data_IF_025946477066
#
_entry.id   IF_025946477066
#
_cell.length_a   1.000
_cell.length_b   1.000
_cell.length_c   1.000
_cell.angle_alpha   90.00
_cell.angle_beta   90.00
_cell.angle_gamma   90.00
#
_symmetry.space_group_name_H-M   'P 1'
#
loop_
_entity.id
_entity.type
_entity.pdbx_description
1 polymer ?
#
# COMPACT_ATOMS: atom_id res chain seq x y z
N UNK A 1 -11.11 -5.50 -19.65
CA UNK A 1 -10.42 -4.55 -20.81
C UNK A 1 -11.62 -3.84 -20.97
N UNK A 2 -12.60 -3.95 -21.51
CA UNK A 2 -13.85 -3.12 -21.94
C UNK A 2 -14.03 -1.78 -21.51
N UNK A 3 -14.27 -2.40 -20.19
CA UNK A 3 -15.12 -1.85 -18.87
C UNK A 3 -14.24 -0.52 -18.44
N UNK A 4 -12.91 -1.23 -18.12
CA UNK A 4 -11.87 -0.10 -17.64
C UNK A 4 -11.76 1.10 -18.74
N UNK A 5 -11.51 0.35 -20.31
CA UNK A 5 -11.64 1.84 -21.81
C UNK A 5 -12.44 2.72 -21.42
N UNK A 6 -13.97 1.94 -21.43
CA UNK A 6 -14.96 2.48 -21.68
C UNK A 6 -15.16 3.73 -19.91
N UNK A 7 -14.79 3.54 -19.19
CA UNK A 7 -14.94 4.05 -17.71
C UNK A 7 -14.21 4.09 -16.54
N UNK A 8 -13.22 3.96 -16.32
CA UNK A 8 -12.15 4.20 -15.44
C UNK A 8 -11.05 5.09 -16.12
N UNK A 9 -10.66 4.56 -17.52
CA UNK A 9 -9.87 5.48 -18.13
C UNK A 9 -10.03 7.39 -18.63
N UNK A 10 -11.33 7.22 -18.77
CA UNK A 10 -12.20 8.93 -19.19
C UNK A 10 -12.30 9.24 -17.64
N UNK A 11 -12.47 8.84 -16.59
CA UNK A 11 -12.39 8.73 -15.31
C UNK A 11 -10.85 9.55 -14.87
N UNK A 12 -10.14 8.60 -14.81
CA UNK A 12 -8.54 9.10 -15.06
C UNK A 12 -7.89 9.71 -15.62
N UNK A 13 -8.18 9.99 -16.87
CA UNK A 13 -7.53 11.74 -18.01
C UNK A 13 -8.05 12.58 -17.27
N UNK A 14 -9.62 12.87 -16.65
CA UNK A 14 -9.51 14.04 -16.00
C UNK A 14 -8.25 14.85 -14.77
N UNK A 15 -7.02 13.40 -14.10
CA UNK A 15 -6.56 13.72 -13.17
C UNK A 15 -5.36 13.21 -13.83
N UNK A 16 -5.09 13.02 -15.06
CA UNK A 16 -3.53 13.02 -14.78
C UNK A 16 -2.66 14.43 -15.47
N UNK A 17 -1.92 14.25 -14.94
CA UNK A 17 -0.16 15.05 -14.84
C UNK A 17 -0.86 16.59 -14.17
N UNK A 18 -1.70 16.59 -13.14
CA UNK A 18 -2.38 17.90 -12.58
C UNK A 18 -3.18 17.71 -11.08
N UNK A 19 -3.28 18.79 -10.59
CA UNK A 19 -3.92 17.92 -9.15
C UNK A 19 -5.75 19.42 -9.63
N UNK A 20 -6.80 18.35 -9.25
CA UNK A 20 -7.81 18.80 -8.97
C UNK A 20 -8.40 20.04 -7.86
N UNK A 21 -7.53 20.00 -7.18
CA UNK A 21 -7.61 20.97 -5.96
C UNK A 21 -5.97 21.78 -5.55
N UNK A 22 -5.55 22.73 -5.83
CA UNK A 22 -4.24 23.43 -5.69
C UNK A 22 -3.83 22.43 -3.93
N UNK A 23 -2.80 22.11 -4.18
CA UNK A 23 -1.99 21.75 -2.88
C UNK A 23 -1.82 22.72 -1.40
N UNK A 24 -2.62 22.15 -0.91
CA UNK A 24 -3.05 23.37 0.79
C UNK A 24 -1.14 23.38 1.58
N UNK A 25 -0.53 24.56 1.94
CA UNK A 25 0.41 24.40 2.98
C UNK A 25 0.15 24.81 3.94
N UNK A 26 -0.88 24.07 4.56
CA UNK A 26 -1.49 24.24 5.99
C UNK A 26 -1.34 22.89 7.23
N UNK A 27 -0.49 21.98 6.66
CA UNK A 27 0.15 21.17 7.38
C UNK A 27 -1.24 20.09 7.47
N UNK A 28 -1.97 20.00 7.14
CA UNK A 28 -3.50 19.32 6.84
C UNK A 28 -2.86 17.73 6.00
N UNK A 29 -3.50 16.08 6.73
CA UNK A 29 -2.71 15.41 6.62
C UNK A 29 -3.98 14.32 5.72
N UNK A 30 -3.68 14.41 4.80
CA UNK A 30 -5.02 13.18 4.36
C UNK A 30 -4.29 11.53 4.68
N UNK A 31 -4.92 11.06 5.34
CA UNK A 31 -4.80 9.25 5.46
C UNK A 31 -5.66 8.43 4.34
N UNK A 32 -4.84 7.99 3.88
CA UNK A 32 -5.52 6.98 2.59
C UNK A 32 -5.43 5.59 2.70
N UNK A 33 -6.47 4.79 2.96
CA UNK A 33 -6.84 3.83 3.52
C UNK A 33 -7.39 2.79 2.34
N UNK A 34 -7.00 1.55 2.23
CA UNK A 34 -7.55 0.60 1.64
C UNK A 34 -7.95 -1.10 2.67
N UNK A 35 -9.59 -0.98 3.05
CA UNK A 35 -9.63 -1.58 4.01
C UNK A 35 -11.05 -2.71 3.11
N UNK A 36 -9.84 -3.86 3.61
CA UNK A 36 -10.80 -4.88 2.50
C UNK A 36 -11.26 -6.16 3.92
N UNK A 37 -12.55 -6.22 4.65
CA UNK A 37 -12.73 -7.07 5.42
C UNK A 37 -12.34 -6.88 6.71
N UNK A 38 -11.90 -5.49 7.14
CA UNK A 38 -11.15 -5.04 7.92
C UNK A 38 -11.93 -4.66 9.16
N UNK A 39 -12.35 -5.35 10.34
CA UNK A 39 -12.57 -5.51 11.84
C UNK A 39 -12.25 -4.10 12.55
N UNK A 40 -10.48 -3.84 12.50
CA UNK A 40 -9.74 -2.96 13.29
C UNK A 40 -9.75 -1.63 12.11
N UNK A 41 -10.77 -0.98 10.92
CA UNK A 41 -10.81 0.08 10.55
C UNK A 41 -11.07 1.34 11.75
N UNK A 42 -12.73 0.86 12.12
CA UNK A 42 -13.09 1.91 13.17
C UNK A 42 -12.30 2.04 14.63
N UNK A 43 -11.42 1.26 14.85
CA UNK A 43 -10.43 1.51 16.15
C UNK A 43 -9.33 1.86 15.57
N UNK A 44 -8.86 1.80 14.57
CA UNK A 44 -7.69 2.75 13.93
C UNK A 44 -8.13 4.19 13.50
N UNK A 45 -9.37 4.56 13.13
CA UNK A 45 -9.62 5.71 12.70
C UNK A 45 -9.99 6.74 14.37
N UNK A 46 -10.30 5.83 15.61
CA UNK A 46 -10.44 6.52 16.37
C UNK A 46 -9.22 7.05 17.27
N UNK A 47 -8.22 6.03 17.02
CA UNK A 47 -6.52 5.94 17.55
C UNK A 47 -6.29 7.70 17.04
N UNK A 48 -6.22 7.45 15.59
CA UNK A 48 -5.35 8.24 14.22
C UNK A 48 -6.15 9.66 14.91
N UNK A 49 -7.55 9.79 15.14
CA UNK A 49 -7.64 11.41 16.02
C UNK A 49 -7.46 11.12 17.28
N UNK A 50 -7.61 10.67 17.74
CA UNK A 50 -7.47 11.04 19.47
C UNK A 50 -5.67 10.91 19.92
N UNK A 51 -5.08 10.77 19.12
CA UNK A 51 -3.44 10.66 19.24
C UNK A 51 -3.36 11.49 18.27
N UNK A 52 -3.58 11.97 17.30
CA UNK A 52 -3.46 13.56 16.67
C UNK A 52 -3.34 14.66 17.52
N UNK A 53 -1.97 15.26 17.14
CA UNK A 53 -1.73 16.50 17.68
C UNK A 53 -2.76 17.58 17.26
N UNK A 54 -3.08 17.52 15.81
CA UNK A 54 -4.10 18.17 15.25
C UNK A 54 -5.47 17.46 14.38
N UNK A 55 -6.08 17.21 15.25
CA UNK A 55 -7.34 16.18 14.82
C UNK A 55 -7.99 16.88 13.77
N UNK A 56 -8.37 18.50 13.83
CA UNK A 56 -8.99 19.47 12.96
C UNK A 56 -8.59 19.37 11.61
N UNK A 57 -7.17 19.28 11.34
CA UNK A 57 -6.50 18.99 10.22
C UNK A 57 -6.09 17.33 9.58
N UNK A 58 -6.86 17.04 10.08
CA UNK A 58 -6.87 15.07 9.95
C UNK A 58 -8.09 14.87 8.92
N UNK A 59 -7.80 14.23 7.16
CA UNK A 59 -8.75 13.93 6.47
C UNK A 59 -8.03 12.48 6.17
N UNK A 60 -9.35 11.44 6.14
CA UNK A 60 -8.88 10.37 5.73
C UNK A 60 -10.06 9.98 4.40
N UNK A 61 -9.40 9.01 3.75
CA UNK A 61 -10.40 8.38 2.38
C UNK A 61 -10.20 7.28 2.62
N UNK A 62 -11.08 6.51 2.97
CA UNK A 62 -11.22 5.16 3.03
C UNK A 62 -11.82 4.08 1.48
N UNK A 63 -11.38 3.48 1.16
CA UNK A 63 -11.75 2.23 0.77
C UNK A 63 -12.47 1.11 1.25
N UNK A 64 -14.08 0.93 1.45
CA UNK A 64 -14.03 -0.07 2.44
C UNK A 64 -14.85 -1.06 1.87
N UNK A 65 -14.53 -2.04 1.34
CA UNK A 65 -14.83 -3.38 0.84
C UNK A 65 -15.34 -4.07 1.99
N UNK A 66 -16.39 -4.38 1.82
CA UNK A 66 -17.03 -5.61 2.69
C UNK A 66 -18.66 -6.14 1.85
N UNK A 67 -19.39 -6.91 2.83
CA UNK A 67 -20.70 -7.09 2.24
C UNK A 67 -21.86 -6.54 2.69
N UNK A 68 -21.95 -5.90 1.50
CA UNK A 68 -23.21 -4.63 1.53
C UNK A 68 -24.36 -4.87 1.06
N UNK A 69 -25.66 -5.23 1.29
CA UNK A 69 -27.08 -5.24 1.14
C UNK A 69 -26.68 -6.90 1.10
N UNK A 70 -28.37 -7.38 1.60
CA UNK A 70 -29.10 -8.24 1.89
C UNK A 70 -28.78 -9.54 0.97
N UNK A 71 -28.42 -9.28 -0.45
CA UNK A 71 -28.26 -9.88 -1.36
C UNK A 71 -26.86 -10.62 -1.42
N UNK A 72 -25.94 -10.15 -0.61
CA UNK A 72 -24.37 -10.99 -0.30
C UNK A 72 -24.08 -11.22 1.00
N UNK A 73 -24.22 -12.72 1.03
CA UNK A 73 -23.48 -13.11 2.01
C UNK A 73 -22.15 -13.21 1.95
N UNK A 74 -21.66 -12.50 3.22
CA UNK A 74 -20.05 -12.55 3.76
C UNK A 74 -19.59 -14.10 3.87
N UNK A 75 -18.32 -14.22 3.85
CA UNK A 75 -18.07 -15.83 3.61
C UNK A 75 -16.52 -15.37 4.53
N UNK A 76 -16.31 -16.78 5.57
CA UNK A 76 -15.01 -16.38 6.50
C UNK A 76 -13.86 -16.71 5.28
N UNK A 77 -12.38 -16.07 6.22
CA UNK A 77 -11.25 -16.80 5.91
C UNK A 77 -10.85 -18.42 5.83
N UNK A 78 -10.14 -18.84 5.82
CA UNK A 78 -9.76 -20.52 5.75
C UNK A 78 -9.64 -20.70 6.93
N UNK A 79 -10.56 -21.36 7.71
CA UNK A 79 -10.54 -21.83 9.34
C UNK A 79 -9.74 -23.08 9.57
N UNK A 80 -8.58 -23.05 10.19
CA UNK A 80 -8.91 -24.66 11.02
C UNK A 80 -9.74 -25.35 10.99
N UNK A 81 -10.12 -26.32 10.84
CA UNK A 81 -11.21 -27.16 11.07
C UNK A 81 -10.88 -28.49 11.65
N UNK A 82 -9.58 -28.95 11.95
CA UNK A 82 -8.81 -30.38 11.95
C UNK A 82 -7.52 -30.51 11.02
N UNK A 83 -6.74 -31.49 11.24
CA UNK A 83 -5.56 -31.78 10.91
C UNK A 83 -5.99 -33.31 9.99
N UNK A 84 -5.19 -33.76 9.07
CA UNK A 84 -5.59 -34.96 8.40
C UNK A 84 -4.61 -35.57 9.44
N UNK A 85 -4.81 -37.53 8.29
CA UNK A 85 -4.04 -38.31 8.59
C UNK A 85 -2.26 -38.39 8.99
N UNK A 86 -1.64 -37.19 8.12
CA UNK A 86 -0.55 -36.78 7.82
C UNK A 86 -0.10 -35.56 8.93
N UNK A 87 -1.38 -35.14 10.18
CA UNK A 87 -0.80 -33.80 10.49
C UNK A 87 -1.25 -32.67 10.30
N UNK A 88 -1.45 -32.63 8.50
CA UNK A 88 -1.49 -31.04 7.85
C UNK A 88 -2.61 -30.32 8.28
N UNK A 89 -2.78 -28.85 8.71
CA UNK A 89 -4.26 -28.10 8.64
C UNK A 89 -5.32 -28.46 7.66
N UNK A 90 -6.22 -29.26 7.83
CA UNK A 90 -7.86 -29.29 7.60
C UNK A 90 -8.62 -27.98 7.13
N UNK A 91 -8.82 -27.06 6.38
CA UNK A 91 -9.34 -25.98 6.24
C UNK A 91 -10.46 -25.99 5.81
N UNK A 92 -11.35 -24.91 6.12
CA UNK A 92 -13.11 -24.66 5.44
C UNK A 92 -13.09 -23.30 5.65
N UNK A 93 -13.81 -22.60 4.64
CA UNK A 93 -14.50 -21.46 4.31
C UNK A 93 -16.20 -21.86 4.72
N UNK A 94 -16.44 -20.76 5.48
CA UNK A 94 -18.60 -20.89 5.96
C UNK A 94 -18.81 -19.38 6.07
N UNK A 95 -20.16 -19.36 5.84
CA UNK A 95 -21.10 -18.30 5.93
C UNK A 95 -20.67 -17.26 6.71
N UNK A 96 -20.85 -16.17 7.17
CA UNK A 96 -20.18 -15.07 8.06
C UNK A 96 -20.96 -14.25 7.76
N UNK A 97 -21.48 -13.67 9.00
CA UNK A 97 -22.59 -12.12 8.58
C UNK A 97 -21.00 -11.02 8.09
N UNK A 98 -21.34 -9.84 7.90
CA UNK A 98 -20.52 -8.54 6.93
C UNK A 98 -19.79 -8.59 8.61
N UNK A 99 -18.49 -7.69 8.10
CA UNK A 99 -17.79 -7.20 9.14
C UNK A 99 -18.76 -6.03 9.14
N UNK A 100 -17.59 -5.76 10.91
CA UNK A 100 -18.46 -4.45 11.11
C UNK A 100 -18.07 -3.27 10.12
N UNK A 101 -18.90 -2.11 10.05
CA UNK A 101 -18.63 -1.27 9.24
C UNK A 101 -17.68 0.02 9.94
N UNK A 102 -16.65 0.28 9.82
CA UNK A 102 -15.42 0.72 10.97
C UNK A 102 -15.61 1.93 10.52
N UNK A 103 -16.42 2.69 9.58
CA UNK A 103 -16.77 4.19 8.88
C UNK A 103 -18.29 4.84 10.07
N UNK A 104 -18.99 3.36 10.29
CA UNK A 104 -20.13 3.86 10.36
C UNK A 104 -19.98 3.63 12.35
N UNK A 105 -18.80 2.58 12.79
CA UNK A 105 -18.74 2.31 14.00
C UNK A 105 -18.31 3.87 14.59
N UNK A 106 -16.72 4.23 13.67
CA UNK A 106 -16.43 5.55 14.06
C UNK A 106 -17.36 7.24 13.86
N UNK A 107 -18.51 7.20 12.81
CA UNK A 107 -19.44 8.10 13.21
C UNK A 107 -20.57 8.33 13.57
N UNK A 108 -21.00 6.94 14.31
CA UNK A 108 -22.08 6.57 15.21
C UNK A 108 -21.07 7.10 16.74
N UNK A 109 -20.37 7.31 17.18
CA UNK A 109 -19.09 7.66 18.47
C UNK A 109 -19.49 9.73 18.20
N UNK A 110 -20.01 9.35 19.49
CA UNK A 110 -20.82 11.39 19.85
C UNK A 110 -19.13 11.76 19.63
N UNK A 111 -18.25 11.14 20.01
CA UNK A 111 -17.00 11.47 20.40
C UNK A 111 -15.41 12.27 19.16
N UNK A 112 -16.73 11.37 18.18
CA UNK A 112 -16.06 11.67 16.81
C UNK A 112 -16.35 11.89 15.60
N UNK A 113 -18.24 11.71 15.70
CA UNK A 113 -19.13 12.13 14.93
C UNK A 113 -18.86 14.01 14.18
N UNK A 114 -18.48 14.87 15.01
CA UNK A 114 -18.73 15.75 14.32
C UNK A 114 -17.07 15.92 13.45
N UNK A 115 -15.98 15.11 13.31
CA UNK A 115 -15.03 15.20 11.89
C UNK A 115 -15.77 14.34 10.78
N UNK A 116 -17.28 13.35 11.14
CA UNK A 116 -17.46 13.09 10.16
C UNK A 116 -18.54 13.95 8.97
N UNK A 117 -19.58 14.48 10.33
CA UNK A 117 -19.89 15.73 9.87
C UNK A 117 -19.62 17.60 9.23
N UNK A 118 -18.02 17.29 9.93
CA UNK A 118 -17.70 17.99 9.04
C UNK A 118 -16.42 17.92 7.89
N UNK A 119 -16.81 16.67 7.13
CA UNK A 119 -16.33 16.29 5.86
C UNK A 119 -14.88 15.90 5.76
N UNK A 120 -14.35 15.34 7.14
CA UNK A 120 -12.99 14.75 7.20
C UNK A 120 -12.85 13.22 6.48
N UNK A 121 -14.25 12.51 6.80
CA UNK A 121 -14.14 10.94 6.86
C UNK A 121 -14.55 11.33 4.99
N UNK A 122 -13.80 10.68 4.20
CA UNK A 122 -14.77 10.32 2.63
C UNK A 122 -14.19 8.90 2.46
N UNK A 123 -15.56 8.24 1.82
CA UNK A 123 -15.68 6.96 1.68
C UNK A 123 -16.16 6.52 0.69
N UNK A 124 -15.33 5.25 -0.31
CA UNK A 124 -16.22 4.63 -1.35
C UNK A 124 -16.55 3.50 -0.88
N UNK A 125 -17.77 3.06 -0.74
CA UNK A 125 -18.03 1.16 -0.20
C UNK A 125 -18.08 0.20 -1.77
N UNK A 126 -17.32 -0.98 -1.87
CA UNK A 126 -17.28 -1.90 -2.91
C UNK A 126 -17.90 -3.18 -2.05
N UNK A 127 -18.99 -4.04 -2.55
CA UNK A 127 -18.53 -5.46 -2.24
C UNK A 127 -17.69 -6.09 -2.62
N UNK A 128 -17.61 -6.69 -1.23
CA UNK A 128 -16.04 -8.05 -1.71
C UNK A 128 -15.64 -8.66 -2.41
N UNK A 129 -16.93 -8.86 -3.19
CA UNK A 129 -16.82 -9.81 -4.75
C UNK A 129 -16.74 -8.72 -6.31
N UNK A 130 -16.46 -7.33 -5.63
CA UNK A 130 -16.49 -6.44 -6.68
C UNK A 130 -14.95 -5.92 -6.54
N UNK A 131 -14.39 -6.71 -5.39
CA UNK A 131 -12.68 -6.07 -5.03
C UNK A 131 -11.86 -6.50 -5.97
N UNK A 132 -11.15 -5.68 -6.64
CA UNK A 132 -9.92 -5.75 -7.63
C UNK A 132 -8.64 -5.33 -6.91
N UNK A 133 -8.76 -5.99 -5.72
CA UNK A 133 -7.25 -5.73 -4.91
C UNK A 133 -6.96 -4.46 -4.41
N UNK A 134 -5.59 -4.72 -3.63
CA UNK A 134 -5.25 -3.36 -2.52
C UNK A 134 -4.59 -2.43 -3.74
N UNK A 135 -3.78 -2.60 -5.01
CA UNK A 135 -3.52 -1.71 -5.86
C UNK A 135 -4.36 -1.08 -6.23
N UNK A 136 -5.32 -1.31 -6.40
CA UNK A 136 -6.64 -0.49 -7.02
C UNK A 136 -7.55 -0.04 -5.71
N UNK A 137 -7.42 -0.54 -4.84
CA UNK A 137 -8.32 -0.10 -3.68
C UNK A 137 -7.15 1.40 -3.23
N UNK A 138 -5.99 1.53 -3.49
CA UNK A 138 -5.10 2.18 -3.18
C UNK A 138 -5.41 3.10 -4.26
N UNK A 139 -5.30 3.23 -5.05
CA UNK A 139 -5.52 3.71 -6.44
C UNK A 139 -6.77 4.88 -6.52
N UNK A 140 -8.01 3.87 -5.92
CA UNK A 140 -9.15 5.09 -5.57
C UNK A 140 -9.22 5.65 -4.89
N UNK A 141 -9.09 5.28 -3.35
CA UNK A 141 -8.36 5.85 -1.64
C UNK A 141 -7.50 7.60 -2.68
N UNK A 142 -6.57 7.44 -3.40
CA UNK A 142 -5.96 8.61 -3.40
C UNK A 142 -6.79 9.75 -4.45
N UNK A 143 -8.25 8.98 -4.86
CA UNK A 143 -8.84 9.83 -5.76
C UNK A 143 -9.84 10.68 -4.70
N UNK A 144 -9.81 10.06 -3.57
CA UNK A 144 -10.59 11.24 -2.65
C UNK A 144 -9.77 12.17 -1.61
N UNK A 145 -8.51 12.42 -1.84
CA UNK A 145 -7.46 13.58 -1.73
C UNK A 145 -7.91 14.84 -2.26
N UNK A 146 -8.03 15.89 -1.36
CA UNK A 146 -8.90 17.47 -1.71
C UNK A 146 -7.65 17.90 -1.56
N UNK A 147 -6.61 17.88 -1.57
CA UNK A 147 -5.55 19.02 -1.76
C UNK A 147 -5.02 19.11 -0.45
N UNK A 148 -4.99 18.19 0.45
CA UNK A 148 -4.12 18.02 1.72
C UNK A 148 -2.93 18.40 1.43
N UNK A 149 -2.16 18.60 2.79
CA UNK A 149 -0.56 19.03 2.33
C UNK A 149 0.07 17.95 2.39
N UNK A 150 -0.33 16.93 3.27
CA UNK A 150 0.45 15.92 3.28
C UNK A 150 -0.16 14.65 3.05
N UNK A 151 -0.10 13.35 2.53
CA UNK A 151 -0.45 12.44 2.09
C UNK A 151 -0.17 11.14 2.75
N UNK A 152 -0.80 10.37 3.62
CA UNK A 152 0.12 9.18 4.02
C UNK A 152 -0.95 7.90 3.56
N UNK A 153 -0.23 6.92 2.78
CA UNK A 153 -0.62 5.83 2.42
C UNK A 153 -0.64 5.14 3.33
N UNK A 154 -1.71 4.33 4.13
CA UNK A 154 -1.34 2.70 4.75
C UNK A 154 -2.56 1.99 4.93
N UNK A 155 -2.19 0.93 5.50
CA UNK A 155 -3.08 -0.03 6.21
C UNK A 155 -4.06 -0.03 6.97
N UNK A 156 -5.11 -0.37 6.80
CA UNK A 156 -6.36 -0.07 7.61
C UNK A 156 -6.66 -0.64 9.32
N UNK A 157 -5.22 -1.10 9.62
CA UNK A 157 -5.46 -2.13 11.02
C UNK A 157 -4.07 -1.44 11.71
N UNK A 158 -4.39 -0.88 12.55
CA UNK A 158 -3.08 0.58 13.33
C UNK A 158 -3.03 0.79 14.17
N UNK A 159 -2.34 1.19 15.10
CA UNK A 159 -2.00 2.23 16.37
C UNK A 159 -1.44 3.16 15.95
N UNK A 160 -1.44 4.10 16.56
CA UNK A 160 -1.33 5.31 16.69
C UNK A 160 -0.08 6.09 18.11
N UNK A 161 0.84 6.57 17.96
CA UNK A 161 1.81 6.83 18.97
C UNK A 161 0.71 8.25 18.92
N UNK A 162 1.47 9.13 20.11
CA UNK A 162 0.87 10.38 20.78
C UNK A 162 1.67 11.17 19.68
N UNK A 163 0.89 12.43 19.09
CA UNK A 163 1.17 13.77 17.99
C UNK A 163 1.78 12.65 16.87
N UNK A 164 1.41 11.81 15.91
CA UNK A 164 1.94 11.07 15.57
C UNK A 164 1.87 11.92 13.77
N UNK A 165 0.95 12.95 13.98
CA UNK A 165 0.72 13.80 12.46
C UNK A 165 1.91 14.69 12.74
N UNK A 166 1.70 15.87 13.86
CA UNK A 166 2.80 16.83 13.72
C UNK A 166 4.67 15.97 14.02
N UNK A 167 4.96 14.60 14.61
CA UNK A 167 5.87 14.49 14.32
C UNK A 167 6.31 13.59 13.02
N UNK A 168 5.18 13.01 11.90
CA UNK A 168 5.77 13.06 10.96
C UNK A 168 6.01 13.78 9.68
N UNK A 169 5.10 14.80 10.37
CA UNK A 169 5.24 16.51 9.53
C UNK A 169 6.56 16.97 9.95
N UNK A 170 7.36 16.70 10.86
CA UNK A 170 8.53 17.75 11.54
C UNK A 170 9.53 16.71 10.63
N UNK A 171 9.39 15.63 10.87
CA UNK A 171 10.56 14.16 10.17
C UNK A 171 10.32 13.90 8.73
N UNK A 172 9.58 14.47 7.81
CA UNK A 172 9.36 14.59 6.57
C UNK A 172 10.53 15.88 6.05
N UNK A 173 9.73 16.78 6.50
CA UNK A 173 10.72 18.40 6.52
C UNK A 173 11.75 18.38 7.47
N UNK A 174 12.43 17.69 7.80
CA UNK A 174 13.89 17.56 7.90
C UNK A 174 14.90 16.64 7.12
N UNK A 175 14.21 15.87 6.10
CA UNK A 175 14.86 15.54 5.18
C UNK A 175 15.38 16.46 3.79
N UNK A 176 16.81 16.08 3.23
CA UNK A 176 17.47 16.75 2.89
C UNK A 176 16.68 17.18 1.18
N UNK A 177 15.81 16.28 0.85
CA UNK A 177 15.15 16.63 -0.08
C UNK A 177 13.76 17.16 -0.25
N UNK A 178 13.39 17.44 0.95
CA UNK A 178 11.76 18.38 1.20
C UNK A 178 11.80 19.62 -0.01
N UNK A 179 10.79 19.20 -0.48
CA UNK A 179 9.37 18.57 -0.35
C UNK A 179 9.07 17.40 -1.41
N UNK A 180 10.35 17.15 -1.87
CA UNK A 180 10.39 15.27 -2.74
C UNK A 180 11.41 14.55 -1.73
N UNK A 181 10.38 14.23 -0.50
CA UNK A 181 11.08 13.46 -0.05
C UNK A 181 9.68 12.08 1.16
N UNK A 182 10.10 10.84 0.98
CA UNK A 182 8.91 10.46 1.29
C UNK A 182 9.87 9.28 2.83
N UNK A 183 8.94 9.22 3.86
CA UNK A 183 9.23 8.47 4.21
C UNK A 183 8.36 6.92 5.17
N UNK A 184 9.08 5.88 4.61
CA UNK A 184 8.28 4.79 4.44
C UNK A 184 9.34 3.53 5.26
N UNK A 185 8.36 2.63 5.69
CA UNK A 185 8.97 1.46 6.12
C UNK A 185 8.19 0.81 6.72
N UNK A 186 8.25 -0.57 6.95
CA UNK A 186 7.40 -2.13 7.61
C UNK A 186 7.37 -1.36 8.98
N UNK A 187 6.38 -1.05 9.57
CA UNK A 187 6.09 -0.85 11.37
C UNK A 187 6.00 -1.84 11.74
N UNK A 188 6.18 -1.68 13.48
CA UNK A 188 6.51 -2.57 14.14
C UNK A 188 5.00 -3.48 14.00
N UNK A 189 4.99 -4.73 14.39
CA UNK A 189 4.02 -5.67 14.79
C UNK A 189 2.98 -5.16 16.07
N UNK A 190 1.92 -5.55 16.05
CA UNK A 190 1.52 -5.87 17.65
C UNK A 190 0.18 -6.87 17.28
N UNK A 191 0.20 -7.37 18.53
CA UNK A 191 -1.18 -8.18 19.04
C UNK A 191 -1.90 -7.34 19.60
N UNK A 192 -3.39 -8.53 19.51
CA UNK A 192 -4.10 -8.17 20.79
C UNK A 192 -3.91 -8.33 22.37
N UNK A 193 -2.67 -9.13 22.53
CA UNK A 193 -2.57 -8.77 24.02
C UNK A 193 -1.55 -8.02 24.67
N UNK A 194 -0.90 -7.03 23.44
CA UNK A 194 -0.28 -5.56 23.92
C UNK A 194 -1.29 -4.37 24.14
N UNK A 195 -0.52 -3.45 25.15
CA UNK A 195 -1.60 -2.43 25.68
C UNK A 195 -2.32 -1.88 24.61
N UNK A 196 -3.69 -0.91 24.20
CA UNK A 196 -4.19 -0.83 23.53
C UNK A 196 -3.69 0.57 22.89
N UNK A 197 -2.96 1.29 23.89
CA UNK A 197 -1.98 2.01 22.93
C UNK A 197 -0.83 2.32 22.81
N UNK A 198 -0.06 2.62 22.07
CA UNK A 198 0.59 2.42 21.15
C UNK A 198 1.94 3.61 21.26
N UNK A 199 2.84 3.28 22.31
CA UNK A 199 3.70 4.37 22.78
C UNK A 199 4.89 5.46 21.81
N UNK A 200 4.86 4.36 20.73
CA UNK A 200 5.93 4.51 19.15
C UNK A 200 7.47 4.71 19.74
N UNK A 201 8.44 5.00 18.87
CA UNK A 201 9.72 5.65 19.60
C UNK A 201 10.78 4.27 19.04
N UNK A 202 10.29 3.38 18.91
CA UNK A 202 10.97 2.30 18.17
C UNK A 202 11.35 2.41 16.71
N UNK A 203 12.72 2.33 15.84
CA UNK A 203 13.67 2.67 15.12
C UNK A 203 12.45 2.13 13.71
N UNK A 204 12.48 3.09 13.10
CA UNK A 204 12.50 2.46 11.24
C UNK A 204 13.12 1.45 10.64
N UNK A 205 11.96 0.19 10.65
CA UNK A 205 12.69 -0.72 9.73
C UNK A 205 13.40 -0.32 8.35
N UNK A 206 14.59 -0.36 8.40
CA UNK A 206 15.06 -0.05 6.83
C UNK A 206 14.62 -0.95 5.60
N UNK A 207 14.46 -0.48 4.68
CA UNK A 207 14.32 -1.21 3.87
C UNK A 207 15.58 -1.30 2.39
N UNK A 208 16.42 -1.94 2.45
CA UNK A 208 17.84 -2.33 2.36
C UNK A 208 18.04 -3.30 1.33
N UNK A 209 17.32 -4.19 1.48
CA UNK A 209 17.05 -5.85 0.46
C UNK A 209 16.44 -6.12 -0.33
N UNK A 210 16.50 -6.62 -1.36
CA UNK A 210 15.13 -7.41 -1.81
C UNK A 210 16.09 -8.91 -1.87
N UNK A 211 14.74 -9.58 -3.07
CA UNK A 211 14.86 -10.90 -3.69
C UNK A 211 13.77 -11.28 -4.79
N UNK A 212 14.32 -12.00 -5.76
CA UNK A 212 13.11 -12.49 -6.41
C UNK A 212 12.68 -13.81 -6.01
N UNK A 213 11.02 -13.15 -6.04
CA UNK A 213 10.33 -14.13 -5.29
C UNK A 213 10.53 -15.83 -5.64
N UNK A 214 10.95 -17.40 -5.30
CA UNK A 214 10.93 -18.34 -5.82
C UNK A 214 9.29 -19.28 -5.52
N UNK A 215 8.70 -17.99 -4.95
CA UNK A 215 6.68 -18.62 -5.32
C UNK A 215 6.51 -18.83 -6.37
N UNK A 216 5.94 -19.93 -6.99
CA UNK A 216 5.27 -20.01 -8.93
C UNK A 216 4.16 -18.87 -8.60
N UNK A 217 3.24 -18.81 -7.55
CA UNK A 217 2.27 -17.88 -7.31
C UNK A 217 2.72 -16.34 -7.92
N UNK A 218 3.97 -15.93 -7.06
CA UNK A 218 4.44 -14.32 -7.28
C UNK A 218 5.25 -14.29 -8.34
N UNK A 219 5.25 -15.36 -9.23
CA UNK A 219 5.57 -15.36 -11.36
C UNK A 219 7.41 -14.70 -10.55
N UNK A 220 8.39 -15.06 -9.85
CA UNK A 220 9.85 -14.34 -10.02
C UNK A 220 9.22 -12.93 -9.61
N UNK A 221 8.36 -12.04 -8.83
CA UNK A 221 8.60 -10.97 -9.07
C UNK A 221 9.38 -10.49 -7.92
N UNK A 222 9.99 -9.32 -7.77
CA UNK A 222 10.88 -8.66 -6.32
C UNK A 222 9.87 -8.31 -5.10
N UNK A 223 10.33 -8.66 -4.36
CA UNK A 223 10.27 -9.21 -2.88
C UNK A 223 10.75 -8.02 -1.70
N UNK A 224 10.43 -6.79 -1.43
CA UNK A 224 10.99 -6.23 -0.22
C UNK A 224 11.65 -6.93 0.63
N UNK A 225 13.08 -6.81 1.40
CA UNK A 225 12.60 -7.50 2.63
C UNK A 225 13.26 -6.65 3.73
N UNK A 226 12.89 -6.61 4.97
CA UNK A 226 13.55 -5.81 6.09
C UNK A 226 14.83 -6.20 6.04
N UNK A 227 16.01 -4.55 6.64
CA UNK A 227 17.37 -4.53 5.89
C UNK A 227 17.51 -4.24 7.41
N UNK A 228 18.73 -4.58 7.74
CA UNK A 228 19.22 -4.40 9.39
C UNK A 228 19.39 -2.81 10.09
N UNK A 229 19.25 -2.93 11.40
CA UNK A 229 19.12 -1.43 11.96
C UNK A 229 20.19 -0.46 11.48
N UNK A 230 20.46 0.72 11.30
CA UNK A 230 21.18 1.69 11.38
C UNK A 230 22.46 1.52 11.89
N UNK A 231 23.71 1.20 10.84
CA UNK A 231 24.89 1.10 11.70
C UNK A 231 24.94 2.64 12.32
N UNK A 232 24.77 3.72 11.62
CA UNK A 232 25.05 4.83 12.56
C UNK A 232 24.03 5.90 12.77
N UNK A 233 23.73 6.02 14.25
CA UNK A 233 22.46 6.39 14.37
C UNK A 233 22.53 7.90 14.93
N UNK A 234 23.58 8.53 14.74
CA UNK A 234 23.78 10.11 15.45
C UNK A 234 23.38 10.85 14.24
N UNK A 235 22.38 11.15 13.74
CA UNK A 235 22.26 11.42 12.71
C UNK A 235 20.80 12.52 12.81
N UNK A 236 21.34 13.43 12.10
CA UNK A 236 20.14 14.90 12.51
C UNK A 236 19.40 14.82 11.95
N UNK A 237 18.83 14.26 11.12
CA UNK A 237 18.16 13.49 10.16
C UNK A 237 17.31 12.07 10.15
N UNK A 238 16.21 11.73 9.05
CA UNK A 238 16.05 10.52 8.59
C UNK A 238 17.02 10.45 7.22
N UNK A 239 17.43 9.21 6.86
CA UNK A 239 18.35 8.73 6.09
C UNK A 239 18.03 7.93 5.44
N UNK A 240 18.02 7.65 3.97
CA UNK A 240 17.86 7.64 2.72
C UNK A 240 17.46 5.69 2.77
N UNK A 241 16.57 5.19 2.32
CA UNK A 241 16.64 3.84 1.92
C UNK A 241 16.28 3.38 0.29
N UNK A 242 16.02 2.11 -0.16
CA UNK A 242 16.09 2.05 -1.14
C UNK A 242 14.55 1.88 -2.05
N UNK A 243 13.78 1.19 -1.04
CA UNK A 243 12.46 1.02 -1.39
C UNK A 243 11.18 1.92 -0.53
N UNK A 244 10.07 1.84 -0.89
CA UNK A 244 8.91 2.48 -0.51
C UNK A 244 7.84 1.13 0.22
N UNK A 245 7.79 0.71 1.45
CA UNK A 245 6.70 -0.17 1.71
C UNK A 245 5.16 0.25 1.13
N UNK A 246 4.53 -0.53 0.57
CA UNK A 246 3.33 -0.12 0.36
C UNK A 246 2.24 0.34 1.25
N UNK A 247 2.41 -0.83 2.46
CA UNK A 247 1.70 -0.84 3.76
C UNK A 247 1.99 0.67 4.93
N UNK A 248 3.13 1.38 4.34
CA UNK A 248 3.01 2.33 4.85
C UNK A 248 4.23 3.68 4.21
N UNK A 249 3.56 4.62 3.86
CA UNK A 249 4.50 5.59 3.52
C UNK A 249 3.90 7.20 3.89
N UNK A 250 4.50 8.29 4.19
CA UNK A 250 4.05 9.21 4.72
C UNK A 250 4.79 10.68 3.44
N UNK A 251 4.39 11.51 2.88
CA UNK A 251 4.84 12.04 1.99
C UNK A 251 4.21 13.88 1.53
N UNK A 252 4.65 14.73 1.29
CA UNK A 252 4.08 16.21 0.60
C UNK A 252 2.75 15.61 -0.25
N UNK A 253 2.01 16.36 -0.62
CA UNK A 253 0.55 15.84 -1.44
C UNK A 253 1.41 16.14 -2.84
N UNK A 254 2.09 16.70 -3.28
CA UNK A 254 2.45 16.82 -4.52
C UNK A 254 3.17 15.49 -5.02
N UNK A 255 3.83 14.39 -4.35
CA UNK A 255 3.96 12.95 -4.68
C UNK A 255 2.25 12.07 -5.24
N UNK A 256 1.35 12.96 -5.44
CA UNK A 256 0.25 11.77 -5.84
C UNK A 256 0.13 12.54 -7.51
N UNK A 257 0.97 13.91 -7.97
CA UNK A 257 0.64 14.47 -8.70
C UNK A 257 2.17 13.87 -10.46
N UNK A 258 3.38 13.54 -8.90
CA UNK A 258 4.38 12.88 -9.61
C UNK A 258 4.55 11.69 -9.80
N UNK A 259 3.70 10.96 -8.97
CA UNK A 259 3.58 9.22 -8.90
C UNK A 259 2.48 8.71 -8.42
N UNK A 260 1.45 9.03 -9.87
CA UNK A 260 0.04 8.61 -9.68
C UNK A 260 -0.73 7.30 -9.52
N UNK A 261 -1.10 6.90 -8.78
CA UNK A 261 -1.08 5.17 -8.65
C UNK A 261 -1.88 4.49 -9.98
N UNK A 262 -1.26 3.33 -10.53
CA UNK A 262 -1.71 2.76 -11.84
C UNK A 262 -2.91 2.19 -10.89
N UNK A 263 -4.21 2.72 -12.50
CA UNK A 263 -5.32 1.82 -12.18
C UNK A 263 -5.36 0.26 -13.13
N UNK A 264 -4.38 0.20 -13.49
CA UNK A 264 -4.39 -1.38 -14.26
C UNK A 264 -3.45 -2.44 -13.74
N UNK A 265 -3.72 -1.92 -12.64
CA UNK A 265 -2.42 -3.39 -11.46
C UNK A 265 -4.25 -3.73 -10.78
N UNK A 266 -4.69 -4.40 -11.25
CA UNK A 266 -6.01 -4.88 -10.73
C UNK A 266 -5.23 -6.48 -9.99
N UNK A 267 -5.68 -6.85 -8.39
CA UNK A 267 -5.24 -8.13 -8.13
C UNK A 267 -3.71 -8.17 -7.67
N UNK A 268 -3.06 -6.81 -8.26
CA UNK A 268 -2.24 -6.85 -8.00
C UNK A 268 -1.62 -6.84 -5.96
N UNK A 269 -0.92 -7.29 -5.36
CA UNK A 269 -0.50 -7.06 -4.25
C UNK A 269 0.81 -7.20 -3.82
N UNK A 270 1.67 -8.50 -4.77
CA UNK A 270 3.31 -8.56 -4.85
C UNK A 270 3.61 -7.81 -5.97
N UNK A 271 4.79 -7.43 -6.13
CA UNK A 271 5.31 -6.28 -7.55
C UNK A 271 5.11 -4.60 -7.00
N UNK A 272 3.55 -4.38 -6.76
CA UNK A 272 3.39 -2.76 -6.52
C UNK A 272 4.70 -2.44 -5.93
N UNK A 273 5.13 -2.46 -4.58
CA UNK A 273 6.21 -1.79 -3.58
C UNK A 273 7.38 -1.63 -4.93
N UNK A 274 7.79 -2.48 -5.56
CA UNK A 274 9.24 -2.56 -6.11
C UNK A 274 8.84 -1.18 -7.83
N UNK A 275 7.58 -1.08 -7.75
CA UNK A 275 6.95 -0.72 -9.02
C UNK A 275 6.92 0.87 -8.63
N UNK A 276 6.60 1.34 -7.38
CA UNK A 276 6.16 2.28 -6.65
C UNK A 276 7.54 2.92 -6.52
N UNK A 277 8.48 2.04 -5.75
CA UNK A 277 10.09 2.88 -5.26
C UNK A 277 10.68 3.08 -6.60
N UNK A 278 10.29 2.50 -7.78
CA UNK A 278 11.39 2.84 -8.68
C UNK A 278 10.79 3.94 -9.48
N UNK A 279 9.18 4.20 -9.38
CA UNK A 279 8.58 5.37 -10.12
C UNK A 279 8.96 6.74 -9.04
N UNK A 280 9.06 6.68 -8.03
CA UNK A 280 8.82 7.36 -7.21
C UNK A 280 10.91 8.11 -7.11
N UNK A 281 11.72 7.13 -7.33
CA UNK A 281 12.95 7.59 -7.19
C UNK A 281 13.26 8.18 -8.90
N UNK A 282 12.88 7.60 -9.72
CA UNK A 282 13.17 8.46 -11.37
C UNK A 282 12.18 9.65 -11.33
N UNK A 283 10.89 9.70 -10.70
CA UNK A 283 10.73 11.07 -10.50
C UNK A 283 11.19 12.16 -9.53
N UNK A 284 12.53 11.87 -8.88
CA UNK A 284 13.34 12.53 -8.40
C UNK A 284 12.62 12.58 -6.89
N UNK A 285 11.90 11.46 -6.33
CA UNK A 285 11.76 11.67 -4.71
C UNK A 285 12.78 10.85 -4.07
N UNK A 286 13.63 11.45 -3.06
CA UNK A 286 14.15 10.36 -2.17
C UNK A 286 13.39 9.52 -1.18
N UNK A 287 13.61 8.75 -0.68
CA UNK A 287 12.54 7.54 0.03
C UNK A 287 14.02 7.37 1.21
N UNK A 288 13.29 7.31 2.73
CA UNK A 288 13.79 7.65 3.70
C UNK A 288 13.19 6.74 4.85
N UNK A 289 13.80 6.15 5.53
CA UNK A 289 13.29 5.42 7.26
C UNK A 289 13.33 6.33 8.02
N UNK A 290 11.75 6.56 8.58
CA UNK A 290 11.84 7.42 9.51
C UNK A 290 12.48 7.31 10.57
N UNK A 291 13.22 8.04 11.34
CA UNK A 291 13.74 7.90 12.69
C UNK A 291 13.32 7.12 13.88
N UNK A 292 11.51 7.03 13.93
CA UNK A 292 10.65 6.61 15.04
C UNK A 292 9.83 6.22 13.93
N UNK A 293 8.98 4.96 14.14
CA UNK A 293 7.99 4.46 13.99
C UNK A 293 6.53 5.03 15.01
N UNK A 294 6.00 5.64 14.53
CA UNK A 294 4.89 6.46 15.16
C UNK A 294 3.78 5.62 15.08
N UNK A 295 3.64 4.81 14.07
CA UNK A 295 2.67 3.74 13.90
C UNK A 295 2.64 2.45 13.91
N UNK A 296 2.39 1.35 14.70
CA UNK A 296 2.26 -0.08 14.13
C UNK A 296 1.05 -0.33 13.86
N UNK A 297 1.52 -2.08 12.69
CA UNK A 297 0.49 -2.39 12.00
C UNK A 297 0.47 -3.78 12.82
N UNK A 298 -1.09 -4.33 12.61
CA UNK A 298 -1.26 -5.81 13.11
C UNK A 298 -0.84 -6.69 11.69
N UNK A 299 0.19 -7.25 11.45
CA UNK A 299 0.45 -8.14 10.49
C UNK A 299 -0.68 -9.61 10.65
N UNK A 300 -1.36 -9.90 9.67
CA UNK A 300 -2.06 -11.04 9.20
C UNK A 300 -1.75 -12.26 8.48
N UNK A 301 -1.05 -12.90 9.31
CA UNK A 301 -0.55 -14.73 8.38
C UNK A 301 -2.07 -15.10 8.82
N UNK A 302 -1.98 -16.55 7.84
CA UNK A 302 -2.95 -17.00 7.25
C UNK A 302 -3.53 -17.92 8.43
N UNK A 303 -2.99 -17.70 9.75
CA UNK A 303 -3.53 -18.85 10.66
C UNK A 303 -4.57 -18.10 11.75
N UNK A 304 -4.44 -16.43 11.40
CA UNK A 304 -5.82 -16.39 11.94
C UNK A 304 -7.33 -16.26 11.07
N UNK A 305 -7.02 -16.81 9.85
CA UNK A 305 -8.72 -16.57 9.27
C UNK A 305 -9.18 -15.69 8.96
N UNK A 306 -8.62 -15.14 8.68
CA UNK A 306 -9.15 -13.40 8.41
C UNK A 306 -9.61 -13.30 7.12
N UNK A 307 -10.71 -13.11 5.78
CA UNK A 307 -10.44 -13.10 4.95
C UNK A 307 -9.77 -12.34 4.40
N UNK A 308 -9.73 -12.47 2.60
CA UNK A 308 -8.29 -12.30 2.11
C UNK A 308 -9.35 -11.92 0.84
N UNK A 309 -8.77 -10.95 0.00
CA UNK A 309 -9.72 -10.38 -1.19
C UNK A 309 -9.04 -11.88 -2.83
N UNK A 310 -7.95 -12.18 -2.80
CA UNK A 310 -7.88 -13.44 -3.47
C UNK A 310 -8.65 -14.47 -3.03
N UNK A 311 -9.41 -14.79 -2.06
CA UNK A 311 -10.09 -16.14 -1.26
C UNK A 311 -11.78 -15.31 -2.27
N UNK A 312 -12.07 -13.74 -2.14
CA UNK A 312 -13.22 -13.74 -2.85
C UNK A 312 -13.69 -13.73 -4.25
N UNK A 313 -12.39 -13.42 -5.20
CA UNK A 313 -11.63 -13.66 -6.33
C UNK A 313 -12.09 -15.13 -6.79
N UNK A 314 -11.61 -15.92 -6.08
CA UNK A 314 -11.80 -17.54 -7.04
C UNK A 314 -13.01 -17.76 -6.43
N UNK A 315 -14.01 -17.50 -5.49
CA UNK A 315 -14.83 -17.61 -5.07
C UNK A 315 -15.92 -17.46 -6.65
N UNK A 316 -15.83 -15.91 -6.78
CA UNK A 316 -16.69 -15.50 -7.45
C UNK A 316 -16.05 -16.04 -9.11
N UNK A 317 -15.47 -16.36 -9.74
CA UNK A 317 -14.73 -17.18 -10.91
C UNK A 317 -14.59 -18.34 -10.86
N UNK A 318 -15.12 -19.25 -10.05
CA UNK A 318 -15.08 -20.47 -10.15
C UNK A 318 -14.11 -21.66 -10.00
N UNK A 319 -13.07 -20.93 -9.27
CA UNK A 319 -11.98 -22.12 -8.68
C UNK A 319 -11.77 -21.54 -7.02
N UNK A 320 -12.36 -22.28 -6.50
CA UNK A 320 -12.25 -21.87 -4.78
C UNK A 320 -10.76 -22.03 -4.65
N UNK A 321 -10.21 -21.09 -4.21
CA UNK A 321 -8.37 -20.87 -3.27
C UNK A 321 -8.38 -19.83 -4.27
N UNK A 322 -6.58 -19.14 -4.17
CA UNK A 322 -6.22 -18.19 -4.83
C UNK A 322 -5.76 -18.45 -5.96
N UNK A 323 -6.23 -19.91 -7.21
CA UNK A 323 -6.09 -20.26 -8.35
C UNK A 323 -6.29 -19.49 -9.09
N UNK A 324 -7.43 -18.68 -9.43
CA UNK A 324 -8.23 -17.38 -10.59
C UNK A 324 -7.22 -16.64 -10.37
N UNK A 325 -7.57 -15.58 -9.44
CA UNK A 325 -6.13 -14.67 -9.06
C UNK A 325 -4.73 -14.81 -9.33
N UNK A 326 -4.30 -16.01 -8.87
CA UNK A 326 -3.10 -16.21 -9.58
C UNK A 326 -2.78 -16.54 -11.04
N UNK A 327 -3.71 -16.65 -11.72
CA UNK A 327 -4.04 -16.84 -13.19
C UNK A 327 -4.14 -15.07 -13.58
N UNK A 328 -5.02 -14.72 -13.03
CA UNK A 328 -5.06 -13.18 -13.51
C UNK A 328 -3.60 -12.39 -13.34
N UNK A 329 -2.94 -12.71 -12.07
CA UNK A 329 -2.08 -11.99 -11.33
C UNK A 329 -0.44 -12.64 -12.59
N UNK A 330 -0.57 -13.62 -13.11
CA UNK A 330 0.34 -14.29 -14.16
C UNK A 330 0.38 -13.52 -15.36
N UNK A 331 -0.65 -12.40 -16.04
CA UNK A 331 -0.80 -12.20 -16.75
C UNK A 331 -0.49 -10.46 -16.05
N UNK A 332 -1.39 -9.46 -15.36
CA UNK A 332 -0.99 -8.37 -14.92
C UNK A 332 0.49 -8.20 -14.12
N UNK A 333 1.06 -8.95 -13.77
CA UNK A 333 2.38 -8.42 -13.33
C UNK A 333 3.58 -8.60 -14.13
N UNK A 334 3.24 -9.23 -15.42
CA UNK A 334 4.34 -8.81 -16.88
C UNK A 334 4.13 -7.12 -17.07
N UNK A 335 3.09 -6.32 -16.57
CA UNK A 335 3.18 -4.66 -16.92
C UNK A 335 4.51 -4.04 -16.11
N UNK A 336 4.31 -4.56 -14.54
CA UNK A 336 5.56 -4.03 -13.56
C UNK A 336 6.51 -5.17 -14.32
N UNK A 337 6.95 -6.35 -14.34
CA UNK A 337 7.83 -7.07 -14.96
C UNK A 337 8.77 -5.99 -16.18
N UNK A 338 8.05 -5.49 -16.91
CA UNK A 338 8.43 -5.11 -18.03
C UNK A 338 8.82 -3.39 -17.68
N UNK A 339 8.00 -2.84 -16.85
CA UNK A 339 8.71 -2.01 -16.38
C UNK A 339 9.99 -2.04 -15.51
N UNK A 340 10.16 -2.57 -14.94
CA UNK A 340 11.63 -3.13 -14.51
C UNK A 340 12.02 -3.22 -14.65
N UNK A 341 11.99 -4.05 -16.14
CA UNK A 341 13.04 -4.57 -17.29
C UNK A 341 13.62 -5.99 -17.30
N UNK A 342 12.97 -6.49 -16.88
CA UNK A 342 12.81 -8.26 -16.62
C UNK A 342 13.28 -8.41 -18.52
N UNK A 343 13.86 -9.08 -19.02
CA UNK A 343 14.61 -9.40 -20.21
C UNK A 343 13.82 -10.37 -20.86
N UNK A 344 13.20 -11.44 -19.89
CA UNK A 344 12.01 -12.37 -20.47
C UNK A 344 10.59 -11.78 -20.45
N UNK A 345 9.91 -10.48 -20.90
CA UNK A 345 9.26 -9.48 -20.82
C UNK A 345 9.22 -7.86 -21.64
N UNK A 346 9.21 -8.46 -22.59
CA UNK A 346 9.89 -7.46 -24.09
C UNK A 346 8.02 -7.14 -24.19
N UNK A 347 8.08 -5.64 -24.93
CA UNK A 347 6.79 -4.96 -25.81
C UNK A 347 6.14 -6.14 -26.42
N UNK A 348 7.11 -7.19 -27.16
CA UNK A 348 7.00 -7.76 -28.33
C UNK A 348 6.78 -9.32 -27.75
N UNK A 349 6.87 -9.26 -26.38
CA UNK A 349 6.90 -10.91 -26.17
C UNK A 349 4.97 -10.81 -25.69
N UNK A 350 4.58 -9.30 -24.73
CA UNK A 350 3.29 -9.13 -24.20
C UNK A 350 2.61 -8.74 -25.00
N UNK A 351 2.69 -8.44 -26.99
CA UNK A 351 1.73 -8.45 -27.60
C UNK A 351 1.25 -9.87 -28.14
N UNK A 352 2.57 -10.81 -28.74
CA UNK A 352 2.68 -12.37 -29.16
C UNK A 352 1.75 -13.13 -27.93
N UNK A 353 1.76 -13.13 -26.73
CA UNK A 353 1.16 -13.40 -25.79
C UNK A 353 -0.35 -13.54 -25.67
N UNK A 354 -0.80 -12.56 -26.57
CA UNK A 354 -2.17 -11.97 -26.76
C UNK A 354 -3.00 -10.73 -25.24
N UNK A 355 -2.06 -10.65 -24.66
CA UNK A 355 -2.66 -9.46 -23.52
C UNK A 355 -1.79 -7.93 -23.54
N UNK A 356 -1.71 -7.64 -24.60
CA UNK A 356 -1.57 -6.15 -25.19
C UNK A 356 -1.77 -4.49 -24.05
N UNK A 357 -3.21 -5.53 -24.19
CA UNK A 357 -4.12 -4.32 -23.09
C UNK A 357 -3.40 -4.18 -21.65
N UNK A 358 -2.52 -4.65 -21.10
CA UNK A 358 -1.54 -4.16 -20.04
C UNK A 358 -0.45 -3.61 -20.20
N UNK A 359 -0.26 -2.76 -21.36
CA UNK A 359 1.00 -2.08 -21.71
C UNK A 359 -0.16 -0.78 -22.28
N UNK A 360 -1.50 -0.89 -21.81
CA UNK A 360 -2.31 0.56 -21.97
C UNK A 360 -1.46 2.06 -21.02
N UNK A 361 -1.59 2.85 -21.55
CA UNK A 361 -1.69 4.24 -20.68
C UNK A 361 -0.06 4.39 -19.89
N UNK A 362 0.73 3.15 -20.63
CA UNK A 362 2.24 3.00 -19.95
C UNK A 362 2.86 4.02 -19.61
N UNK A 363 2.56 5.19 -20.47
CA UNK A 363 3.87 6.37 -20.16
C UNK A 363 3.55 7.20 -19.37
N UNK A 364 1.93 7.19 -18.65
CA UNK A 364 1.39 7.75 -17.50
C UNK A 364 1.84 7.51 -16.18
N UNK A 365 2.48 5.68 -16.65
CA UNK A 365 2.39 5.14 -15.16
C UNK A 365 3.90 4.20 -14.93
N UNK A 366 4.37 4.70 -15.91
CA UNK A 366 5.99 4.28 -16.04
C UNK A 366 6.61 4.82 -15.08
N UNK A 367 8.37 4.80 -15.09
CA UNK A 367 9.10 5.49 -14.43
C UNK A 367 9.31 7.10 -14.85
N UNK A 368 9.21 7.95 -13.93
CA UNK A 368 9.82 9.26 -14.20
C UNK A 368 10.82 9.69 -14.98
N UNK A 369 11.04 11.15 -15.17
CA UNK A 369 12.33 11.63 -16.16
C UNK A 369 13.28 12.05 -15.77
N UNK A 370 13.45 12.40 -14.45
CA UNK A 370 14.80 13.27 -13.37
C UNK A 370 15.67 12.17 -13.16
N UNK A 371 15.69 10.95 -13.54
CA UNK A 371 16.46 10.11 -12.95
C UNK A 371 16.57 8.78 -13.93
N UNK A 372 17.41 8.27 -14.24
CA UNK A 372 17.15 6.56 -15.15
C UNK A 372 16.97 5.83 -14.38
N UNK A 373 16.22 4.76 -15.01
CA UNK A 373 15.86 3.16 -14.65
C UNK A 373 17.25 2.61 -13.78
N UNK A 374 18.35 2.94 -15.07
CA UNK A 374 19.03 2.13 -14.94
C UNK A 374 19.97 2.54 -14.17
N UNK A 375 20.16 3.65 -13.55
CA UNK A 375 20.91 4.42 -11.88
C UNK A 375 20.28 3.78 -10.77
N UNK A 376 18.73 3.53 -11.22
CA UNK A 376 18.35 2.91 -9.49
C UNK A 376 18.75 1.44 -9.69
N UNK A 377 18.48 0.69 -10.61
CA UNK A 377 19.11 -0.19 -10.85
C UNK A 377 20.60 -1.03 -10.33
N UNK A 378 21.56 -0.07 -10.37
CA UNK A 378 22.41 -0.27 -9.92
C UNK A 378 22.65 0.42 -8.75
N UNK A 379 21.93 1.70 -8.23
CA UNK A 379 21.97 2.17 -7.18
C UNK A 379 21.40 1.10 -5.62
N UNK A 380 20.46 0.50 -6.94
CA UNK A 380 19.78 -0.98 -5.43
C UNK A 380 20.33 -2.11 -5.59
N UNK A 381 21.57 -2.38 -6.41
CA UNK A 381 22.20 -4.00 -7.08
C UNK A 381 21.18 -5.08 -7.70
N UNK A 382 20.29 -4.48 -7.99
CA UNK A 382 19.12 -5.23 -8.56
C UNK A 382 19.30 -5.31 -10.05
N UNK A 383 19.77 -6.93 -10.21
CA UNK A 383 20.14 -7.41 -11.87
C UNK A 383 18.88 -8.47 -12.02
N UNK A 384 17.75 -7.74 -13.05
CA UNK A 384 16.72 -8.31 -13.53
C UNK A 384 17.54 -9.43 -14.25
N UNK A 385 18.36 -9.83 -14.86
CA UNK A 385 18.48 -10.41 -15.99
C UNK A 385 19.20 -11.46 -15.25
N UNK A 386 19.75 -11.69 -14.33
CA UNK A 386 20.49 -12.76 -13.75
C UNK A 386 19.31 -13.34 -12.43
N UNK A 387 18.00 -12.30 -12.00
CA UNK A 387 17.51 -12.53 -11.47
C UNK A 387 18.27 -12.25 -9.48
N UNK A 388 19.22 -11.31 -9.62
CA UNK A 388 19.77 -10.94 -8.35
C UNK A 388 19.79 -9.79 -7.59
N UNK A 389 19.28 -9.94 -6.51
CA UNK A 389 19.08 -8.33 -5.69
C UNK A 389 20.26 -8.97 -4.41
N UNK A 390 20.82 -7.64 -4.24
CA UNK A 390 22.11 -7.73 -2.85
C UNK A 390 21.98 -6.90 -2.27
N UNK A 391 22.22 -6.89 -0.43
CA UNK A 391 22.49 -6.01 0.37
C UNK A 391 22.77 -4.49 -0.04
N UNK A 392 22.01 -3.65 0.29
CA UNK A 392 22.70 -2.05 -0.08
C UNK A 392 23.12 -1.73 0.93
N UNK A 393 24.58 -1.48 0.59
CA UNK A 393 25.47 -1.24 1.65
C UNK A 393 25.49 0.17 2.60
N UNK A 394 25.16 1.24 1.07
CA UNK A 394 25.19 2.75 1.18
C UNK A 394 23.54 2.97 2.56
N UNK A 395 22.46 2.09 2.83
CA UNK A 395 21.25 2.27 2.60
C UNK A 395 21.42 1.66 4.32
N UNK A 396 21.98 0.21 4.41
CA UNK A 396 22.45 -0.17 6.03
C UNK A 396 23.16 0.33 6.68
N UNK A 397 24.27 0.92 6.24
CA UNK A 397 25.23 2.25 6.58
C UNK A 397 25.05 3.67 6.88
N UNK A 398 23.44 3.71 6.49
CA UNK A 398 23.10 5.26 6.63
C UNK A 398 23.72 6.30 6.25
N UNK A 399 24.14 6.53 4.91
CA UNK A 399 25.22 7.17 4.64
C UNK A 399 24.47 8.39 3.36
N UNK A 400 23.59 8.19 3.03
CA UNK A 400 22.89 9.26 2.20
C UNK A 400 21.77 9.65 3.02
N UNK A 401 21.93 11.18 3.81
CA UNK A 401 20.81 11.99 3.89
C UNK A 401 20.09 12.66 3.08
#
# INVERSE_FOLDING_TARGET
MRLLKQHLLPLDAAYRGRSIFPIREDDSVFMSLAAFRDHLLGETLKQAFRRAANPSKLFVGAVVQNCFGDEYTCKTGRQVVGKDKQGNPITKVSDAPPDVNGIEQFCSDPSYRPYCEAGQIRVLYVNETESIGPAVARYYASKLWGGENFYIQSDAHLRFAQDWDAKYIAEVKSADSYPKAVLSSYPPGFSEEDPPDYEGGTIGTRLCSCMFSNSPVEQDIIRINSGASCTNPDVDGPTQIAFIAAGFFFAHGSFLQDVPFDPLLPWCFMGEEIALSMRAWTAGWNIYAPRQNLIAHQYRPGRMGLPKFWGSVGRTFGREGPGFNTHMQSVLIQRIKHMVGYPEVSKEKIKQGGFDDILTDLEHYSMGTERSKQAYLELTKIDPANHKCSAISWCNRCELK
#
